data_IF_319701179435
#
_entry.id   IF_319701179435
#
_cell.length_a   1.000
_cell.length_b   1.000
_cell.length_c   1.000
_cell.angle_alpha   90.00
_cell.angle_beta   90.00
_cell.angle_gamma   90.00
#
_symmetry.space_group_name_H-M   'P 1'
#
loop_
_entity.id
_entity.type
_entity.pdbx_description
1 polymer ?
#
# COMPACT_ATOMS: atom_id res chain seq x y z
N UNK A 1 32.64 -6.44 51.06
CA UNK A 1 31.45 -6.13 51.61
C UNK A 1 31.33 -4.16 50.87
N UNK A 2 30.93 -4.50 49.67
CA UNK A 2 29.61 -4.87 48.68
C UNK A 2 29.70 -3.78 47.61
N UNK A 3 29.88 -4.44 46.42
CA UNK A 3 29.20 -4.72 45.21
C UNK A 3 27.67 -3.71 45.46
N UNK A 4 27.55 -3.06 44.50
CA UNK A 4 26.26 -2.74 43.81
C UNK A 4 26.58 -1.99 42.74
N UNK A 5 26.79 -2.07 41.39
CA UNK A 5 25.76 -2.83 40.29
C UNK A 5 25.11 -1.51 39.61
N UNK A 6 26.36 -1.71 38.36
CA UNK A 6 25.56 -0.60 37.05
C UNK A 6 24.06 -1.93 37.42
N UNK A 7 23.36 -1.14 36.62
CA UNK A 7 21.90 -1.96 36.04
C UNK A 7 22.39 -1.05 34.54
N UNK A 8 22.49 -2.02 33.66
CA UNK A 8 22.51 -1.90 32.10
C UNK A 8 21.05 -2.39 32.01
N UNK A 9 20.41 -1.18 31.39
CA UNK A 9 19.03 -1.42 30.78
C UNK A 9 19.02 -2.35 29.86
N UNK A 10 18.40 -3.86 30.28
CA UNK A 10 18.53 -4.89 29.20
C UNK A 10 17.38 -4.51 28.16
N UNK A 11 18.41 -4.45 26.61
CA UNK A 11 17.41 -4.50 25.67
C UNK A 11 16.55 -5.64 25.47
N UNK A 12 15.16 -5.36 25.58
CA UNK A 12 14.31 -6.72 25.13
C UNK A 12 14.42 -7.27 23.71
N UNK A 13 14.04 -8.49 23.47
CA UNK A 13 14.20 -8.93 22.43
C UNK A 13 13.44 -8.52 21.71
N UNK A 14 13.53 -7.32 20.93
CA UNK A 14 12.67 -7.00 19.72
C UNK A 14 12.21 -7.65 18.33
N UNK A 15 12.80 -9.12 18.25
CA UNK A 15 12.84 -9.46 17.51
C UNK A 15 11.74 -11.35 17.56
N UNK A 16 11.29 -10.90 18.91
CA UNK A 16 9.98 -12.05 19.37
C UNK A 16 8.69 -11.28 19.13
N UNK A 17 8.31 -9.72 19.16
CA UNK A 17 7.11 -8.89 18.89
C UNK A 17 7.03 -8.87 16.99
N UNK A 18 7.97 -8.10 16.74
CA UNK A 18 7.95 -8.16 15.10
C UNK A 18 7.88 -9.56 14.83
N UNK A 19 8.08 -10.48 14.90
CA UNK A 19 8.01 -11.77 14.50
C UNK A 19 6.39 -12.45 14.41
N UNK A 20 5.82 -11.87 15.61
CA UNK A 20 4.17 -11.60 16.48
C UNK A 20 3.37 -11.18 15.49
N UNK A 21 4.09 -9.70 15.63
CA UNK A 21 3.37 -8.65 14.78
C UNK A 21 3.09 -9.18 13.00
N UNK A 22 3.74 -9.66 12.28
CA UNK A 22 4.11 -10.21 11.16
C UNK A 22 3.03 -11.61 10.99
N UNK A 23 3.04 -12.39 12.24
CA UNK A 23 2.34 -13.13 11.92
C UNK A 23 0.72 -12.85 11.86
N UNK A 24 0.32 -11.75 12.84
CA UNK A 24 -0.83 -11.08 12.52
C UNK A 24 -1.19 -10.26 11.19
N UNK A 25 -0.39 -9.65 10.82
CA UNK A 25 -0.43 -9.16 9.79
C UNK A 25 -0.98 -10.19 8.46
N UNK A 26 -0.32 -11.33 8.50
CA UNK A 26 -0.18 -12.46 7.55
C UNK A 26 -1.75 -13.21 7.71
N UNK A 27 -2.35 -13.33 9.02
CA UNK A 27 -3.56 -13.91 9.11
C UNK A 27 -4.76 -12.86 8.85
N UNK A 28 -4.30 -11.89 7.88
CA UNK A 28 -5.14 -10.84 7.31
C UNK A 28 -5.64 -11.16 5.95
N UNK A 29 -4.53 -12.04 5.88
CA UNK A 29 -4.59 -12.48 4.19
C UNK A 29 -4.12 -11.40 3.80
N UNK A 30 -2.99 -10.45 3.50
CA UNK A 30 -2.50 -9.78 2.51
C UNK A 30 -2.69 -10.06 1.32
N UNK A 31 -3.32 -9.05 0.46
CA UNK A 31 -3.07 -9.32 -0.86
C UNK A 31 -1.91 -9.22 -1.67
N UNK A 32 -0.85 -10.00 -2.72
CA UNK A 32 -0.19 -9.71 -3.15
C UNK A 32 -0.45 -9.04 -4.37
N UNK A 33 1.03 -7.76 -4.62
CA UNK A 33 0.75 -7.52 -5.91
C UNK A 33 2.16 -7.68 -6.61
N UNK A 34 1.98 -8.13 -8.25
CA UNK A 34 2.69 -8.69 -9.17
C UNK A 34 3.20 -7.40 -9.78
N UNK A 35 2.61 -6.34 -10.01
CA UNK A 35 2.96 -5.72 -11.36
C UNK A 35 2.33 -6.00 -12.01
N UNK A 36 1.48 -6.75 -13.08
CA UNK A 36 0.89 -7.10 -14.17
C UNK A 36 -0.31 -6.60 -14.33
N UNK A 37 -0.80 -6.49 -13.06
CA UNK A 37 -2.33 -5.99 -12.64
C UNK A 37 -2.84 -4.88 -13.30
N UNK A 38 -4.09 -4.62 -13.98
CA UNK A 38 -5.11 -3.16 -14.38
C UNK A 38 -4.42 -2.23 -13.07
N UNK A 39 -4.34 -0.85 -13.47
CA UNK A 39 -4.48 0.43 -12.72
C UNK A 39 -5.27 0.07 -12.04
N UNK A 40 -6.52 0.29 -11.96
CA UNK A 40 -7.49 -0.11 -10.74
C UNK A 40 -7.35 -0.77 -9.25
N UNK A 41 -6.74 -2.23 -9.61
CA UNK A 41 -6.20 -3.20 -8.97
C UNK A 41 -4.65 -2.78 -7.85
N UNK A 42 -4.22 -2.03 -8.30
CA UNK A 42 -2.84 -1.08 -8.06
C UNK A 42 -3.48 0.11 -6.57
N UNK A 43 -4.65 0.84 -7.16
CA UNK A 43 -5.80 1.19 -6.06
C UNK A 43 -6.29 0.51 -5.04
N UNK A 44 -6.72 -0.26 -5.46
CA UNK A 44 -7.37 -1.29 -4.92
C UNK A 44 -6.50 -2.42 -3.96
N UNK A 45 -5.50 -2.32 -3.75
CA UNK A 45 -4.11 -3.07 -3.17
C UNK A 45 -3.74 -2.20 -2.33
N UNK A 46 -3.59 -1.11 -2.83
CA UNK A 46 -3.50 -0.14 -1.16
C UNK A 46 -4.29 -0.04 -0.41
N UNK A 47 -5.70 0.24 -0.69
CA UNK A 47 -7.01 0.73 -0.06
C UNK A 47 -7.21 -0.99 1.26
N UNK A 48 -6.83 -2.17 0.46
CA UNK A 48 -6.71 -3.00 1.25
C UNK A 48 -5.51 -3.37 2.39
N UNK A 49 -4.28 -3.22 1.92
CA UNK A 49 -3.43 -3.11 3.13
C UNK A 49 -3.76 -1.79 3.89
N UNK A 50 -4.25 -0.71 3.93
CA UNK A 50 -4.46 0.56 4.29
C UNK A 50 -5.64 0.23 5.81
N UNK A 51 -6.57 -0.58 5.23
CA UNK A 51 -7.98 -1.10 6.25
C UNK A 51 -7.14 -1.89 7.13
N UNK A 52 -6.05 -2.74 6.43
CA UNK A 52 -5.40 -3.78 7.21
C UNK A 52 -4.28 -2.99 8.21
N UNK A 53 -3.62 -2.23 7.79
CA UNK A 53 -2.71 -1.39 8.30
C UNK A 53 -3.37 -0.46 10.34
N UNK A 54 -4.85 -0.28 9.42
CA UNK A 54 -5.73 0.58 10.59
C UNK A 54 -6.24 -0.55 11.78
N UNK A 55 -6.62 -1.60 11.01
CA UNK A 55 -7.49 -2.71 12.24
C UNK A 55 -5.92 -3.24 12.82
N UNK A 56 -4.46 -3.27 12.66
CA UNK A 56 -3.96 -3.73 13.38
C UNK A 56 -2.80 -2.42 14.13
N UNK A 57 -3.45 -1.01 13.54
CA UNK A 57 -2.27 -0.33 14.31
C UNK A 57 -0.88 -0.32 14.08
N UNK A 58 -0.92 -0.33 12.59
CA UNK A 58 0.45 -0.25 12.38
C UNK A 58 1.21 0.96 12.55
N UNK A 59 2.56 1.31 12.53
CA UNK A 59 3.09 2.41 12.87
C UNK A 59 3.81 2.75 10.99
N UNK A 60 3.91 3.56 10.87
CA UNK A 60 4.27 3.88 9.70
C UNK A 60 5.74 2.94 9.17
N UNK A 61 6.67 3.08 9.93
CA UNK A 61 7.45 2.24 9.44
C UNK A 61 7.50 0.70 9.04
N UNK A 62 5.91 0.04 10.07
CA UNK A 62 5.77 -1.57 9.50
C UNK A 62 5.09 -1.27 8.34
N UNK A 63 3.67 0.04 8.04
CA UNK A 63 3.35 -0.07 7.51
C UNK A 63 3.95 -0.08 5.50
N UNK A 64 5.45 0.58 6.11
CA UNK A 64 6.10 0.22 4.58
C UNK A 64 6.84 -0.78 4.66
N UNK A 65 7.48 -1.46 5.97
CA UNK A 65 7.64 -2.87 5.51
C UNK A 65 6.98 -3.81 4.79
N UNK A 66 5.76 -4.17 5.48
CA UNK A 66 4.72 -5.13 5.20
C UNK A 66 4.58 -4.97 3.39
N UNK A 67 4.24 -3.62 3.29
CA UNK A 67 3.76 -3.30 1.66
C UNK A 67 4.87 -3.48 0.56
N UNK A 68 6.03 -3.78 1.05
CA UNK A 68 7.13 -4.21 0.11
C UNK A 68 7.63 -5.69 0.68
N UNK A 69 6.85 -5.90 1.35
CA UNK A 69 7.01 -7.72 1.79
C UNK A 69 6.03 -8.24 0.73
N UNK A 70 5.23 -7.43 0.54
CA UNK A 70 3.76 -8.25 0.33
C UNK A 70 4.06 -7.71 -1.71
N UNK A 71 4.87 -7.03 -2.36
CA UNK A 71 5.40 -7.03 -3.50
C UNK A 71 6.28 -8.12 -4.00
N UNK A 72 5.60 -8.86 -5.35
CA UNK A 72 6.26 -10.09 -5.68
C UNK A 72 6.67 -9.73 -7.31
N UNK A 73 7.30 -10.81 -7.77
CA UNK A 73 7.31 -10.80 -9.67
C UNK A 73 7.89 -9.05 -9.97
N UNK A 74 7.44 -8.89 -10.88
CA UNK A 74 7.59 -7.64 -11.63
C UNK A 74 7.82 -6.25 -10.41
N UNK A 75 6.69 -6.22 -10.11
CA UNK A 75 6.83 -5.39 -8.90
C UNK A 75 7.23 -5.19 -7.89
N UNK A 76 7.91 -6.53 -7.44
CA UNK A 76 9.04 -6.45 -6.41
C UNK A 76 10.90 -5.83 -7.15
N UNK A 77 10.75 -6.46 -8.20
CA UNK A 77 12.22 -6.10 -9.25
C UNK A 77 11.85 -4.91 -8.89
N UNK A 78 11.20 -3.66 -9.48
CA UNK A 78 11.18 -2.44 -9.96
C UNK A 78 10.81 -1.49 -8.59
N UNK A 79 10.59 -2.40 -7.56
CA UNK A 79 10.81 -1.62 -6.34
C UNK A 79 12.27 -1.66 -5.44
N UNK A 80 12.96 -2.73 -5.90
CA UNK A 80 14.31 -3.10 -5.66
C UNK A 80 15.04 -1.57 -6.37
N UNK A 81 15.03 -1.54 -7.35
CA UNK A 81 15.53 -0.12 -8.39
C UNK A 81 15.15 0.94 -8.01
N UNK A 82 14.05 1.37 -8.06
CA UNK A 82 13.18 2.20 -7.13
C UNK A 82 13.82 3.02 -6.10
N UNK A 83 13.80 1.86 -5.06
CA UNK A 83 14.17 2.27 -3.72
C UNK A 83 16.09 2.57 -3.64
N UNK A 84 16.64 1.53 -4.63
CA UNK A 84 18.01 1.99 -4.35
C UNK A 84 18.54 3.69 -4.95
N UNK A 85 17.59 4.22 -6.08
CA UNK A 85 17.93 5.16 -7.02
C UNK A 85 17.20 6.55 -5.62
N UNK A 86 16.18 6.39 -5.06
CA UNK A 86 16.04 7.36 -4.15
C UNK A 86 16.74 6.96 -2.89
N UNK A 87 17.30 6.16 -2.71
CA UNK A 87 18.34 6.07 -1.36
C UNK A 87 19.66 6.84 -1.60
N UNK A 88 19.86 6.80 -3.06
CA UNK A 88 20.82 7.47 -3.48
C UNK A 88 21.13 8.34 -3.77
N UNK A 89 19.86 9.34 -3.65
CA UNK A 89 19.59 10.94 -3.90
C UNK A 89 19.00 11.04 -2.25
N UNK A 90 19.53 10.47 -1.21
CA UNK A 90 19.29 10.79 0.38
C UNK A 90 17.69 11.12 0.63
N UNK A 91 17.02 10.41 -0.46
CA UNK A 91 15.10 10.33 -0.44
C UNK A 91 14.86 9.94 1.01
N UNK A 92 14.57 10.42 2.05
CA UNK A 92 14.00 9.54 3.24
C UNK A 92 12.46 8.77 2.64
N UNK A 93 12.57 7.62 2.74
CA UNK A 93 11.48 6.74 2.38
C UNK A 93 10.77 6.16 3.38
N UNK A 94 9.47 6.51 3.73
CA UNK A 94 8.35 6.27 4.58
C UNK A 94 7.33 5.81 3.64
N UNK A 95 6.02 5.17 4.47
CA UNK A 95 4.69 4.47 3.51
C UNK A 95 3.71 6.06 2.43
N UNK A 96 4.50 7.03 3.10
CA UNK A 96 3.54 8.08 2.21
C UNK A 96 4.61 8.27 0.67
N UNK A 97 5.55 8.71 0.97
CA UNK A 97 6.56 8.39 -0.19
C UNK A 97 6.45 6.83 -1.40
N UNK A 98 6.19 6.12 -0.20
CA UNK A 98 5.92 4.53 -1.04
C UNK A 98 4.82 4.30 -1.78
N UNK A 99 3.47 5.22 -1.34
CA UNK A 99 2.42 4.99 -1.76
C UNK A 99 2.14 6.11 -3.14
N UNK A 100 3.01 7.34 -2.78
CA UNK A 100 2.75 8.18 -4.18
C UNK A 100 3.58 7.89 -5.26
N UNK A 101 4.73 6.95 -5.30
CA UNK A 101 5.87 6.41 -6.00
C UNK A 101 5.54 5.22 -6.69
N UNK A 102 4.36 4.60 -6.18
CA UNK A 102 3.52 3.32 -6.26
C UNK A 102 2.80 3.66 -7.57
N UNK A 103 1.68 4.64 -7.06
CA UNK A 103 0.41 5.16 -7.98
C UNK A 103 0.83 5.88 -8.84
N UNK A 104 2.02 6.61 -8.73
CA UNK A 104 3.01 7.23 -10.52
C UNK A 104 3.04 6.34 -11.08
N UNK A 105 3.36 5.10 -10.96
CA UNK A 105 4.01 3.58 -11.54
C UNK A 105 2.51 3.04 -12.37
N UNK A 106 1.24 2.33 -11.16
CA UNK A 106 0.90 1.66 -11.56
C UNK A 106 -0.59 1.92 -11.98
N UNK A 107 -0.78 3.55 -10.95
CA UNK A 107 -2.29 3.86 -11.51
C UNK A 107 -1.89 5.67 -11.57
N UNK A 108 -1.21 5.82 -12.90
CA UNK A 108 -0.67 7.38 -12.94
C UNK A 108 -2.04 8.58 -13.55
N UNK A 109 -1.62 9.41 -12.87
CA UNK A 109 -2.72 10.23 -12.96
C UNK A 109 -3.38 10.59 -14.76
N UNK A 110 -2.86 10.51 -15.47
CA UNK A 110 -3.36 10.30 -16.36
C UNK A 110 -4.70 9.47 -16.57
N UNK A 111 -4.16 8.21 -16.02
CA UNK A 111 -5.36 7.13 -16.06
C UNK A 111 -6.50 7.56 -15.05
N UNK A 112 -7.00 7.95 -13.98
CA UNK A 112 -7.32 9.09 -13.23
C UNK A 112 -7.83 9.92 -13.80
N UNK A 113 -7.70 10.38 -14.66
CA UNK A 113 -8.48 11.60 -15.14
C UNK A 113 -9.49 11.02 -16.07
N UNK A 114 -8.51 10.73 -17.03
CA UNK A 114 -9.32 9.37 -18.17
C UNK A 114 -10.05 8.54 -17.42
N UNK A 115 -10.72 8.34 -16.52
CA UNK A 115 -11.78 7.16 -15.33
C UNK A 115 -12.89 8.80 -15.09
N UNK A 116 -12.01 9.65 -14.70
CA UNK A 116 -12.58 10.92 -14.18
C UNK A 116 -13.84 11.36 -15.24
N UNK A 117 -12.89 11.51 -16.32
CA UNK A 117 -13.34 12.45 -18.09
C UNK A 117 -14.58 10.86 -18.69
N UNK A 118 -14.41 10.02 -18.29
CA UNK A 118 -15.97 8.67 -18.08
C UNK A 118 -16.59 9.24 -17.59
N UNK A 119 -16.43 8.97 -16.24
CA UNK A 119 -17.19 9.39 -15.33
C UNK A 119 -18.35 10.55 -15.62
N UNK A 120 -17.59 11.82 -15.97
CA UNK A 120 -18.42 13.00 -16.26
C UNK A 120 -19.27 12.75 -17.49
N UNK A 121 -19.05 12.04 -18.65
CA UNK A 121 -19.53 11.91 -19.73
C UNK A 121 -20.85 10.79 -19.99
N UNK A 122 -20.77 10.05 -18.40
CA UNK A 122 -21.73 8.81 -18.40
C UNK A 122 -23.10 9.40 -17.93
N UNK A 123 -23.95 9.09 -19.00
CA UNK A 123 -25.15 9.27 -18.84
C UNK A 123 -26.08 7.80 -19.67
N UNK A 124 -26.82 7.27 -18.46
CA UNK A 124 -27.68 6.16 -19.04
C UNK A 124 -28.08 5.50 -20.32
N UNK A 125 -28.22 6.80 -21.34
CA UNK A 125 -28.47 6.22 -22.76
C UNK A 125 -29.72 4.89 -22.66
N UNK A 126 -29.12 4.14 -23.58
CA UNK A 126 -29.24 2.62 -23.70
C UNK A 126 -29.19 1.85 -23.02
N UNK A 127 -28.09 2.04 -21.54
CA UNK A 127 -28.32 0.80 -20.76
C UNK A 127 -29.58 0.81 -19.93
N UNK A 128 -29.60 -0.31 -19.13
CA UNK A 128 -30.87 -0.34 -18.01
C UNK A 128 -30.24 0.22 -17.14
N UNK A 129 -30.99 0.83 -16.25
CA UNK A 129 -31.10 1.60 -15.05
C UNK A 129 -29.82 0.56 -14.16
N UNK A 130 -30.36 -0.69 -13.47
CA UNK A 130 -28.84 -1.29 -13.10
C UNK A 130 -27.67 -1.56 -13.66
N UNK A 131 -27.41 -1.21 -15.00
CA UNK A 131 -25.90 -1.22 -15.39
C UNK A 131 -25.62 0.11 -15.60
N UNK A 132 -26.72 1.07 -15.43
CA UNK A 132 -26.12 2.83 -15.34
C UNK A 132 -25.97 2.77 -14.13
N UNK A 133 -26.43 2.50 -12.94
CA UNK A 133 -26.24 2.16 -11.50
C UNK A 133 -24.83 2.07 -11.10
N UNK A 134 -24.51 0.85 -11.57
CA UNK A 134 -23.41 -0.15 -11.26
C UNK A 134 -22.16 0.65 -11.77
N UNK A 135 -21.90 1.56 -12.87
CA UNK A 135 -20.87 1.99 -13.91
C UNK A 135 -20.98 3.33 -12.84
N UNK A 136 -21.72 3.64 -12.60
CA UNK A 136 -21.78 5.55 -11.55
C UNK A 136 -21.47 4.98 -10.74
N UNK A 137 -21.37 3.99 -9.91
CA UNK A 137 -21.01 3.56 -8.00
C UNK A 137 -19.23 3.14 -8.56
N UNK A 138 -19.18 2.13 -9.55
CA UNK A 138 -17.59 2.40 -10.43
C UNK A 138 -16.66 3.55 -10.34
N UNK A 139 -17.13 4.36 -11.28
CA UNK A 139 -16.27 5.48 -11.41
C UNK A 139 -16.74 6.49 -10.76
N UNK A 140 -17.28 6.54 -9.57
CA UNK A 140 -17.51 7.51 -8.57
C UNK A 140 -16.61 7.33 -8.13
N UNK A 141 -16.22 6.17 -7.66
CA UNK A 141 -14.48 6.09 -6.86
C UNK A 141 -13.26 6.76 -7.43
N UNK A 142 -13.40 7.12 -8.59
CA UNK A 142 -12.14 7.82 -8.55
C UNK A 142 -12.24 9.20 -8.74
N UNK A 143 -13.19 9.88 -8.29
CA UNK A 143 -13.72 11.07 -8.51
C UNK A 143 -13.69 11.57 -7.04
N UNK A 144 -13.01 11.86 -6.47
CA UNK A 144 -12.50 12.65 -4.44
C UNK A 144 -11.27 13.83 -4.46
#
# INVERSE_FOLDING_TARGET
>A
MDADRAAAGAARPTGSQESQDLAEFQKCHPPQFKGDADPEVADHWICELEKIFIVLGCSQERRLAYAVYMLVGEAEYWWRGTHHMLTARGVTFDWECFRAVFLEKYFPESVRHAKEAEFMRLHQGGLSVSEYTMRFEHLARFYS
#
